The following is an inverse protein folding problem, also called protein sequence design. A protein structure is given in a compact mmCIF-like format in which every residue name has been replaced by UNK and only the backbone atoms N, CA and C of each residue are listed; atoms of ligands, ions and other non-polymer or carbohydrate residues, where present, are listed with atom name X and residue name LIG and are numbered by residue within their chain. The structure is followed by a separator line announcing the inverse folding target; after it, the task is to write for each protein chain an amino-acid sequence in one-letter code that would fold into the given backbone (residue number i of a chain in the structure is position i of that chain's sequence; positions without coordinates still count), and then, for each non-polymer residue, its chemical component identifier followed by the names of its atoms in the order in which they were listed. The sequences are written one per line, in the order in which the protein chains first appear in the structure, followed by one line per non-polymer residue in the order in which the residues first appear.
data_IF_219578924891
#
_entry.id   IF_219578924891
#
_cell.length_a   1.000
_cell.length_b   1.000
_cell.length_c   1.000
_cell.angle_alpha   90.00
_cell.angle_beta   90.00
_cell.angle_gamma   90.00
#
_symmetry.space_group_name_H-M   'P 1'
#
loop_
_entity.id
_entity.type
_entity.pdbx_description
1 polymer ?
#
# COMPACT_ATOMS: atom_id res chain seq x y z
N UNK A 1 -27.52 2.03 -28.23
CA UNK A 1 -27.13 0.68 -27.09
C UNK A 1 -26.53 0.58 -26.53
N UNK A 2 -25.78 0.96 -25.49
CA UNK A 2 -24.64 0.42 -24.83
C UNK A 2 -24.07 -0.82 -25.15
N UNK A 3 -22.80 -0.79 -24.56
CA UNK A 3 -22.21 -2.48 -24.88
C UNK A 3 -22.13 -2.21 -23.08
N UNK A 4 -21.70 -3.77 -22.47
CA UNK A 4 -21.57 -3.52 -21.04
C UNK A 4 -22.52 -2.38 -20.29
N UNK A 5 -23.60 -2.52 -20.27
CA UNK A 5 -24.46 -1.46 -20.10
C UNK A 5 -25.33 -2.10 -18.10
N UNK A 6 -25.25 -3.10 -17.92
CA UNK A 6 -25.98 -4.35 -17.17
C UNK A 6 -25.55 -3.74 -15.95
N UNK A 7 -25.27 -4.40 -14.82
CA UNK A 7 -24.40 -4.79 -13.24
C UNK A 7 -22.93 -5.27 -13.75
N UNK A 8 -22.35 -4.37 -13.30
CA UNK A 8 -20.86 -4.88 -13.69
C UNK A 8 -20.41 -5.98 -13.18
N UNK A 9 -20.96 -6.26 -11.93
CA UNK A 9 -20.35 -7.44 -11.31
C UNK A 9 -21.02 -8.86 -12.26
N UNK A 10 -22.29 -8.48 -13.13
CA UNK A 10 -22.67 -9.76 -13.85
C UNK A 10 -21.08 -9.94 -14.59
N UNK A 11 -20.41 -9.23 -15.21
CA UNK A 11 -19.64 -8.97 -16.51
C UNK A 11 -18.41 -9.71 -16.21
N UNK A 12 -17.98 -10.57 -17.40
CA UNK A 12 -16.28 -11.00 -17.12
C UNK A 12 -15.47 -10.10 -16.90
N UNK A 13 -14.58 -10.52 -16.10
CA UNK A 13 -13.05 -10.08 -15.53
C UNK A 13 -12.40 -9.91 -17.09
N UNK A 14 -11.84 -9.04 -17.58
CA UNK A 14 -10.75 -9.21 -18.71
C UNK A 14 -9.49 -9.50 -17.86
N UNK A 15 -8.48 -10.35 -18.70
CA UNK A 15 -7.57 -10.60 -18.88
C UNK A 15 -6.66 -9.27 -17.70
N UNK A 16 -6.72 -8.13 -18.29
CA UNK A 16 -5.75 -7.18 -17.43
C UNK A 16 -6.20 -6.92 -16.08
N UNK A 17 -7.87 -7.03 -16.08
CA UNK A 17 -8.24 -6.71 -14.28
C UNK A 17 -7.88 -8.22 -13.47
N UNK A 18 -8.39 -9.35 -13.67
CA UNK A 18 -7.75 -10.61 -13.38
C UNK A 18 -6.26 -10.53 -12.80
N UNK A 19 -5.25 -10.10 -13.85
CA UNK A 19 -3.76 -10.14 -13.12
C UNK A 19 -3.88 -8.91 -12.84
N UNK A 20 -4.26 -7.71 -13.09
CA UNK A 20 -4.17 -6.46 -12.24
C UNK A 20 -4.49 -6.71 -10.67
N UNK A 21 -5.27 -7.10 -10.38
CA UNK A 21 -6.27 -7.76 -9.07
C UNK A 21 -5.31 -8.60 -8.07
N UNK A 22 -4.86 -10.00 -9.14
CA UNK A 22 -4.11 -11.39 -8.84
C UNK A 22 -2.46 -10.23 -8.05
N UNK A 23 -2.27 -9.57 -8.83
CA UNK A 23 -0.92 -8.88 -8.84
C UNK A 23 -0.53 -7.86 -7.85
N UNK A 24 -2.00 -6.84 -7.55
CA UNK A 24 -1.92 -6.67 -6.33
C UNK A 24 -2.24 -7.05 -5.21
N UNK A 25 -2.93 -8.10 -4.74
CA UNK A 25 -3.13 -8.76 -4.42
C UNK A 25 -1.70 -9.61 -3.28
N UNK A 26 -1.03 -10.17 -4.33
CA UNK A 26 0.31 -10.47 -4.24
C UNK A 26 1.58 -9.80 -3.44
N UNK A 27 1.28 -8.42 -3.81
CA UNK A 27 1.81 -7.73 -3.42
C UNK A 27 1.41 -7.04 -1.64
N UNK A 28 0.39 -6.98 -1.27
CA UNK A 28 -0.48 -6.50 -0.73
C UNK A 28 -0.10 -7.70 0.49
N UNK A 29 -0.29 -8.95 0.38
CA UNK A 29 0.00 -10.06 0.78
C UNK A 29 1.57 -9.35 1.64
N UNK A 30 2.99 -9.76 0.43
CA UNK A 30 4.04 -9.71 0.72
C UNK A 30 4.36 -8.37 1.69
N UNK A 31 3.65 -6.88 1.60
CA UNK A 31 3.55 -5.84 2.30
C UNK A 31 3.23 -6.14 3.47
N UNK A 32 2.19 -6.91 4.00
CA UNK A 32 1.38 -6.80 4.84
C UNK A 32 2.33 -7.66 5.94
N UNK A 33 3.42 -8.75 5.40
CA UNK A 33 4.17 -9.73 6.24
C UNK A 33 5.00 -8.93 6.93
N UNK A 34 5.95 -7.87 5.21
CA UNK A 34 7.05 -7.43 5.98
C UNK A 34 6.84 -6.09 7.03
N UNK A 35 5.71 -5.72 6.55
CA UNK A 35 5.23 -4.52 7.74
C UNK A 35 5.21 -5.14 8.99
N UNK A 36 4.85 -6.31 9.45
CA UNK A 36 4.60 -7.06 10.70
C UNK A 36 5.82 -7.07 10.94
N UNK A 37 6.75 -7.32 10.40
CA UNK A 37 8.08 -7.24 10.55
C UNK A 37 8.75 -6.12 11.18
N UNK A 38 8.64 -4.90 10.02
CA UNK A 38 8.60 -3.60 10.48
C UNK A 38 8.45 -2.85 11.64
N UNK A 39 6.96 -3.38 12.19
CA UNK A 39 6.54 -3.18 13.47
C UNK A 39 7.45 -3.60 14.77
N UNK A 40 7.87 -5.47 14.47
CA UNK A 40 8.89 -5.51 15.58
C UNK A 40 10.17 -4.45 15.64
N UNK A 41 10.92 -3.98 14.30
CA UNK A 41 11.89 -3.33 14.44
C UNK A 41 11.39 -2.10 15.00
N UNK A 42 10.45 -1.53 15.27
CA UNK A 42 10.11 -0.04 15.31
C UNK A 42 10.51 0.05 17.00
N UNK A 43 11.23 0.95 16.84
CA UNK A 43 11.27 2.15 18.01
C UNK A 43 10.49 3.17 18.29
N UNK A 44 10.32 4.29 17.54
CA UNK A 44 9.42 5.31 17.43
C UNK A 44 7.84 5.02 17.45
N UNK A 45 6.86 5.41 18.65
CA UNK A 45 5.98 5.17 19.01
C UNK A 45 4.38 5.72 18.20
N UNK A 46 5.44 7.26 17.04
CA UNK A 46 4.44 7.89 16.07
C UNK A 46 4.73 6.69 15.10
N UNK A 47 5.88 6.42 14.48
CA UNK A 47 5.72 5.23 13.20
C UNK A 47 4.88 4.11 13.42
N UNK A 48 5.39 3.68 14.69
CA UNK A 48 4.60 2.26 15.13
C UNK A 48 3.33 2.52 14.61
N UNK A 49 2.54 3.35 15.49
CA UNK A 49 1.54 3.77 14.93
C UNK A 49 1.04 3.47 12.95
N UNK A 50 1.56 4.25 12.63
CA UNK A 50 1.24 4.62 11.48
C UNK A 50 1.30 3.51 10.32
N UNK A 51 2.90 2.29 10.74
CA UNK A 51 2.64 0.38 10.52
C UNK A 51 1.20 -0.02 10.96
N UNK A 52 1.22 0.22 12.06
CA UNK A 52 -0.37 -0.07 12.75
C UNK A 52 -1.67 0.44 11.63
N UNK A 53 -1.29 1.15 11.31
CA UNK A 53 -2.44 2.03 10.35
C UNK A 53 -2.48 1.19 9.13
N UNK A 54 -0.96 1.30 8.00
CA UNK A 54 -1.31 0.35 7.05
C UNK A 54 -1.08 -0.83 7.57
N UNK A 55 -1.18 -1.53 8.12
CA UNK A 55 -1.44 -3.43 8.05
C UNK A 55 -2.75 -3.53 7.87
N UNK A 56 -3.55 -2.32 8.90
CA UNK A 56 -4.98 -2.73 8.75
C UNK A 56 -5.63 -2.41 7.04
N UNK A 57 -5.29 -1.17 6.77
CA UNK A 57 -5.00 -0.78 5.87
C UNK A 57 -5.13 -2.10 4.53
N UNK A 58 -3.92 -2.70 4.63
CA UNK A 58 -3.80 -3.84 3.78
C UNK A 58 -4.88 -4.82 4.12
N UNK A 59 -5.15 -5.13 5.27
CA UNK A 59 -6.08 -6.13 5.79
C UNK A 59 -7.54 -5.54 4.74
N UNK A 60 -7.58 -4.72 4.96
CA UNK A 60 -9.01 -4.12 4.35
C UNK A 60 -9.15 -4.68 2.64
N UNK A 61 -7.75 -4.15 2.14
CA UNK A 61 -7.37 -4.30 0.96
C UNK A 61 -7.48 -5.89 0.26
N UNK A 62 -6.74 -6.84 0.91
CA UNK A 62 -6.63 -7.86 0.82
C UNK A 62 -7.88 -8.35 0.72
N UNK A 63 -8.64 -8.39 1.86
CA UNK A 63 -10.01 -9.14 1.81
C UNK A 63 -11.19 -8.68 0.59
N UNK A 64 -11.20 -7.66 0.83
CA UNK A 64 -11.86 -7.45 -0.66
C UNK A 64 -11.69 -7.76 -2.28
N UNK A 65 -10.07 -7.79 -2.45
CA UNK A 65 -9.52 -8.34 -3.45
C UNK A 65 -9.69 -9.98 -3.70
N UNK A 66 -9.03 -10.24 -2.42
CA UNK A 66 -9.55 -11.92 -2.15
C UNK A 66 -11.20 -12.54 -2.52
N UNK A 67 -12.31 -11.61 -2.21
CA UNK A 67 -13.62 -11.66 -2.76
C UNK A 67 -14.02 -11.55 -4.03
N UNK A 68 -13.01 -10.63 -4.78
CA UNK A 68 -13.29 -10.30 -5.66
C UNK A 68 -12.94 -11.21 -6.73
N UNK A 69 -11.81 -11.90 -6.34
CA UNK A 69 -11.38 -13.27 -7.14
C UNK A 69 -11.87 -14.59 -7.19
N UNK A 70 -12.35 -14.92 -5.54
CA UNK A 70 -13.28 -15.78 -5.68
C UNK A 70 -14.68 -15.68 -6.34
N UNK A 71 -15.22 -14.95 -6.22
CA UNK A 71 -16.58 -15.28 -7.05
C UNK A 71 -16.33 -15.17 -8.62
N UNK A 72 -14.98 -14.60 -8.99
CA UNK A 72 -14.82 -14.39 -10.43
C UNK A 72 -14.38 -16.16 -10.58
N UNK A 73 -13.56 -17.16 -9.47
CA UNK A 73 -13.26 -18.33 -10.21
C UNK A 73 -11.49 -18.09 -10.01
N UNK A 74 -11.18 -17.33 -10.20
CA UNK A 74 -9.44 -16.79 -9.52
C UNK A 74 -9.02 -17.00 -8.60
N UNK A 75 -7.53 -18.25 -9.18
CA UNK A 75 -7.34 -18.79 -7.73
C UNK A 75 -6.14 -18.34 -7.26
N UNK A 76 -5.80 -18.30 -5.90
CA UNK A 76 -5.13 -17.15 -5.44
C UNK A 76 -3.96 -17.01 -4.75
N UNK A 77 -3.28 -15.91 -4.74
CA UNK A 77 -1.42 -16.24 -4.51
C UNK A 77 -1.31 -17.08 -3.07
N UNK A 78 -0.32 -17.47 -2.81
CA UNK A 78 0.50 -17.98 -1.69
C UNK A 78 0.46 -17.07 -0.91
N UNK A 79 -0.28 -17.03 0.67
CA UNK A 79 -0.52 -15.91 1.87
C UNK A 79 0.87 -16.25 2.52
N UNK A 80 1.99 -15.25 2.90
CA UNK A 80 2.82 -15.39 3.95
C UNK A 80 2.19 -15.95 4.92
N UNK A 81 2.79 -16.47 5.95
CA UNK A 81 2.46 -16.81 7.16
C UNK A 81 2.57 -14.99 8.45
N UNK A 82 1.46 -14.83 9.36
CA UNK A 82 1.59 -14.01 10.06
C UNK A 82 3.11 -13.99 11.01
N UNK A 83 4.15 -12.79 11.06
CA UNK A 83 4.99 -12.74 12.20
C UNK A 83 4.22 -13.17 13.36
N UNK A 84 5.34 -13.26 14.33
CA UNK A 84 4.94 -13.39 15.48
C UNK A 84 5.83 -12.36 16.38
N UNK A 85 5.24 -11.40 16.99
CA UNK A 85 5.28 -10.36 18.00
C UNK A 85 7.29 -10.54 18.52
N UNK A 86 8.26 -10.06 18.21
CA UNK A 86 9.69 -9.86 18.87
C UNK A 86 9.97 -8.54 19.82
N UNK A 87 10.71 -8.63 20.79
CA UNK A 87 11.05 -7.72 21.84
C UNK A 87 12.12 -7.11 21.11
N UNK A 88 12.17 -5.81 20.48
CA UNK A 88 12.96 -4.56 20.09
C UNK A 88 14.83 -4.98 20.45
N UNK A 89 14.81 -4.98 21.41
CA UNK A 89 15.87 -5.46 22.40
C UNK A 89 16.74 -6.61 22.08
N UNK A 90 15.91 -7.58 21.80
CA UNK A 90 16.45 -9.04 21.38
C UNK A 90 17.08 -9.36 19.46
N UNK A 91 17.11 -7.77 18.99
CA UNK A 91 17.18 -8.14 17.70
C UNK A 91 18.82 -7.52 17.61
N UNK A 92 19.48 -8.81 17.12
CA UNK A 92 21.00 -8.12 16.91
C UNK A 92 21.34 -7.16 15.87
N UNK A 93 22.14 -6.00 16.55
CA UNK A 93 22.67 -4.58 16.12
C UNK A 93 22.34 -4.52 14.69
N UNK A 94 23.28 -5.65 14.10
CA UNK A 94 23.45 -5.83 12.26
C UNK A 94 22.14 -6.11 11.38
N UNK A 95 21.18 -6.66 12.30
CA UNK A 95 19.82 -7.24 11.59
C UNK A 95 18.65 -6.23 11.94
N UNK A 96 18.62 -5.19 12.54
CA UNK A 96 18.15 -4.30 12.67
C UNK A 96 17.74 -3.46 12.06
N UNK A 97 16.51 -3.33 11.42
CA UNK A 97 16.54 -1.96 10.52
C UNK A 97 15.95 -0.95 11.47
N UNK A 98 16.74 0.56 10.95
CA UNK A 98 16.38 1.34 12.06
C UNK A 98 15.00 2.60 11.82
N UNK A 99 14.32 3.01 12.33
CA UNK A 99 13.02 4.04 12.10
C UNK A 99 13.47 4.72 10.60
N UNK A 100 14.13 5.60 10.22
CA UNK A 100 14.09 6.29 9.26
C UNK A 100 14.39 5.16 7.89
N UNK A 101 14.88 4.17 7.91
CA UNK A 101 14.62 3.17 7.16
C UNK A 101 13.56 2.36 6.85
N UNK A 102 13.11 2.02 7.78
CA UNK A 102 11.88 1.73 7.58
C UNK A 102 10.47 2.47 7.06
N UNK A 103 10.36 4.39 7.58
CA UNK A 103 9.81 4.99 7.29
C UNK A 103 9.84 5.15 5.54
N UNK A 104 11.13 5.61 5.25
CA UNK A 104 11.46 5.18 3.90
C UNK A 104 10.90 4.46 3.21
N UNK A 105 11.42 3.32 3.77
CA UNK A 105 10.60 1.89 2.87
C UNK A 105 9.42 1.96 2.42
N UNK A 106 8.35 2.08 4.06
CA UNK A 106 6.64 2.20 3.66
C UNK A 106 6.83 3.21 2.76
N UNK A 107 6.74 4.67 3.26
CA UNK A 107 6.62 5.84 2.22
C UNK A 107 6.94 5.55 0.48
N UNK A 108 8.01 4.47 -0.18
CA UNK A 108 8.41 4.29 -1.01
C UNK A 108 6.94 3.15 -1.83
N UNK A 109 6.84 1.75 -0.81
CA UNK A 109 5.84 1.37 -1.02
C UNK A 109 4.24 1.59 -0.88
N UNK A 110 4.10 3.28 -0.27
CA UNK A 110 2.73 3.49 -1.19
C UNK A 110 3.33 4.31 -1.99
N UNK A 111 3.75 5.21 -2.11
CA UNK A 111 4.09 5.70 -3.62
C UNK A 111 3.66 4.79 -5.03
N UNK A 112 4.60 3.42 -5.04
CA UNK A 112 4.22 2.45 -5.76
C UNK A 112 2.94 1.52 -5.34
N UNK A 113 2.60 1.46 -4.94
CA UNK A 113 0.79 1.28 -4.57
C UNK A 113 0.10 2.19 -4.80
N UNK A 114 -0.06 3.39 -5.12
CA UNK A 114 -0.73 4.97 -5.93
C UNK A 114 -0.33 4.54 -7.49
N UNK A 115 0.72 4.00 -7.89
CA UNK A 115 1.24 4.12 -9.29
C UNK A 115 0.03 2.40 -9.84
N UNK A 116 0.67 1.73 -8.56
CA UNK A 116 -0.15 0.29 -8.89
C UNK A 116 -1.98 0.27 -9.27
N UNK A 117 -2.87 1.21 -8.80
CA UNK A 117 -4.00 1.89 -7.93
C UNK A 117 -4.56 2.54 -9.41
N UNK A 118 -3.47 3.70 -9.84
CA UNK A 118 -4.33 4.37 -11.34
C UNK A 118 -4.18 3.31 -12.53
N UNK A 119 -3.07 2.09 -12.65
CA UNK A 119 -2.82 1.81 -13.41
C UNK A 119 -4.28 0.72 -13.47
N UNK A 120 -4.39 0.24 -12.42
CA UNK A 120 -5.46 -0.44 -12.55
C UNK A 120 -6.78 -0.03 -13.24
N UNK A 121 -7.64 1.36 -12.31
CA UNK A 121 -8.58 1.85 -12.45
C UNK A 121 -8.76 2.63 -14.54
N UNK A 122 -7.18 2.82 -14.65
CA UNK A 122 -7.18 2.90 -16.32
C UNK A 122 -7.30 2.05 -17.05
N UNK A 123 -6.92 1.00 -16.60
CA UNK A 123 -7.37 -0.36 -17.36
C UNK A 123 -8.64 -0.79 -17.17
N UNK A 124 -9.76 -0.81 -15.72
CA UNK A 124 -10.86 -1.17 -15.77
C UNK A 124 -11.67 -0.96 -16.82
N UNK A 125 -12.64 -1.97 -17.35
CA UNK A 125 -14.02 -1.73 -17.77
C UNK A 125 -14.94 -2.22 -17.27
N UNK A 126 -14.67 -2.88 -15.81
CA UNK A 126 -15.96 -3.18 -15.06
C UNK A 126 -15.49 -1.85 -13.76
N UNK A 127 -16.72 -1.28 -13.64
CA UNK A 127 -16.78 -0.09 -12.92
C UNK A 127 -16.50 -0.41 -11.19
N UNK A 128 -16.92 -1.49 -10.97
CA UNK A 128 -16.91 -1.80 -9.61
C UNK A 128 -15.32 -1.69 -9.29
N UNK A 129 -14.53 -2.79 -10.30
CA UNK A 129 -13.15 -2.16 -10.05
C UNK A 129 -12.22 -1.25 -10.20
N UNK A 130 -12.68 -0.15 -10.80
CA UNK A 130 -12.35 0.92 -11.13
C UNK A 130 -12.53 1.64 -9.59
N UNK A 131 -13.59 1.35 -9.51
CA UNK A 131 -14.40 2.18 -8.33
C UNK A 131 -13.65 1.52 -6.67
N UNK A 132 -13.79 0.13 -6.53
CA UNK A 132 -12.96 -0.50 -5.34
C UNK A 132 -11.28 0.41 -5.40
N UNK A 133 -10.11 0.26 -6.28
CA UNK A 133 -9.16 1.02 -6.37
C UNK A 133 -8.92 2.25 -6.77
N UNK A 134 -9.91 2.82 -6.67
CA UNK A 134 -10.31 4.54 -6.46
C UNK A 134 -9.95 4.64 -5.16
N UNK A 135 -11.34 3.86 -4.45
CA UNK A 135 -10.89 3.68 -2.80
C UNK A 135 -10.10 3.61 -2.32
N UNK A 136 -9.35 2.55 -2.65
CA UNK A 136 -7.68 2.38 -2.41
C UNK A 136 -7.00 3.32 -2.08
N UNK A 137 -6.83 3.78 -3.74
CA UNK A 137 -6.30 4.88 -4.02
C UNK A 137 -6.37 5.89 -2.99
N UNK A 138 -7.21 6.71 -2.79
CA UNK A 138 -6.57 7.52 -1.56
C UNK A 138 -7.26 7.26 -0.73
N UNK A 139 -7.49 6.25 -0.16
CA UNK A 139 -6.75 5.62 1.44
C UNK A 139 -5.23 5.84 1.63
N UNK A 140 -4.59 5.06 0.29
CA UNK A 140 -3.16 5.07 0.17
C UNK A 140 -2.90 6.74 0.38
N UNK A 141 -3.15 7.49 -0.32
CA UNK A 141 -2.55 8.94 -0.90
C UNK A 141 -2.80 9.73 0.18
N UNK A 142 -4.11 9.68 1.37
CA UNK A 142 -3.76 10.29 2.99
C UNK A 142 -3.05 9.12 3.69
N UNK A 143 -2.80 7.77 3.42
CA UNK A 143 -1.53 7.17 4.29
C UNK A 143 -0.51 7.97 3.85
N UNK A 144 0.01 8.06 2.74
CA UNK A 144 1.47 8.95 2.58
C UNK A 144 1.62 9.96 2.85
N UNK A 145 0.25 10.98 3.01
CA UNK A 145 0.69 12.07 3.31
C UNK A 145 0.70 12.36 4.79
N UNK A 146 0.47 11.14 5.97
CA UNK A 146 0.87 11.15 7.19
C UNK A 146 2.34 10.47 7.55
N UNK A 147 2.61 9.38 6.44
CA UNK A 147 4.38 9.28 6.61
C UNK A 147 4.99 10.55 6.29
N UNK A 148 4.66 11.29 5.44
CA UNK A 148 5.84 12.65 5.11
C UNK A 148 5.63 13.90 5.83
N UNK A 149 4.76 13.87 6.65
CA UNK A 149 4.69 14.47 7.80
C UNK A 149 5.20 13.93 9.28
N UNK A 150 5.50 13.15 9.33
CA UNK A 150 6.13 12.18 10.22
C UNK A 150 7.48 12.25 9.92
N UNK A 151 7.83 11.75 8.77
CA UNK A 151 9.25 12.18 8.09
C UNK A 151 10.11 13.55 8.36
N UNK A 152 8.80 14.62 8.01
CA UNK A 152 9.37 16.24 7.88
C UNK A 152 9.47 16.32 9.70
N UNK A 153 8.82 15.90 10.65
CA UNK A 153 8.71 15.72 12.05
C UNK A 153 10.04 15.32 12.70
N UNK A 154 10.03 14.49 12.20
CA UNK A 154 11.36 13.91 12.93
C UNK A 154 12.79 13.85 11.93
N UNK A 155 12.53 14.80 11.40
CA UNK A 155 14.07 14.81 10.49
C UNK A 155 14.42 13.59 9.33
N UNK A 156 13.48 12.76 9.28
CA UNK A 156 14.14 11.44 8.58
C UNK A 156 14.20 12.27 7.02
N UNK A 157 13.25 12.55 6.34
CA UNK A 157 13.08 13.13 5.05
C UNK A 157 14.88 13.83 4.82
N UNK A 158 15.16 13.31 3.93
CA UNK A 158 16.83 13.15 3.12
C UNK A 158 16.34 14.64 2.09
N UNK A 159 16.22 15.54 2.59
CA UNK A 159 16.16 17.03 1.36
C UNK A 159 16.41 16.57 0.15
N UNK A 160 15.69 16.30 -0.74
CA UNK A 160 15.98 17.04 -2.54
C UNK A 160 16.69 18.18 -2.76
N UNK A 161 17.62 18.04 -3.92
CA UNK A 161 17.81 19.72 -4.31
C UNK A 161 16.93 20.40 -4.08
N UNK A 162 16.97 21.53 -3.77
CA UNK A 162 16.02 22.54 -3.48
C UNK A 162 16.14 23.99 -4.65
N UNK A 163 14.98 23.81 -5.20
CA UNK A 163 14.84 24.62 -6.00
C UNK A 163 14.69 26.36 -5.62
N UNK A 164 15.39 27.25 -5.60
CA UNK A 164 15.83 28.45 -4.93
C UNK A 164 15.86 29.75 -5.88
N UNK A 165 13.90 29.61 -6.51
CA UNK A 165 13.91 30.54 -7.78
C UNK A 165 12.85 31.85 -6.26
N UNK A 166 14.32 32.62 -6.03
CA UNK A 166 13.63 34.01 -5.80
C UNK A 166 14.14 35.10 -7.00
N UNK A 167 13.36 35.56 -7.81
CA UNK A 167 13.36 36.88 -7.88
C UNK A 167 12.43 37.90 -7.13
N UNK A 168 12.75 38.67 -6.83
CA UNK A 168 12.34 39.31 -5.26
C UNK A 168 11.58 38.58 -3.96
N UNK A 169 12.87 38.50 -3.08
CA UNK A 169 12.25 38.82 -1.55
C UNK A 169 13.52 39.85 -1.14
N UNK A 170 13.45 41.05 -1.49
CA UNK A 170 13.43 41.95 -0.54
C UNK A 170 12.27 41.97 0.65
#
# INVERSE_FOLDING_TARGET
MGILSGNPQNEPLHYGEVFGVWSFLTAAKGFKAGYQTYLNHTGDGDLKKLIEDAIQGLTQEISQTEELLKVNGVGFPPTPPERPSADLESIPVGARFADPEISAAVSMDIAAGLVACSTIIGQSIREDVAMMFGQFHNAKAMLGAKFLKLNKEKGWLIPPPLHLNSPGKE
#
